data_IF_122959940169
#
_entry.id   IF_122959940169
#
_cell.length_a   1.000
_cell.length_b   1.000
_cell.length_c   1.000
_cell.angle_alpha   90.00
_cell.angle_beta   90.00
_cell.angle_gamma   90.00
#
_symmetry.space_group_name_H-M   'P 1'
#
loop_
_entity.id
_entity.type
_entity.pdbx_description
1 polymer ?
#
# COMPACT_ATOMS: atom_id res chain seq x y z
N UNK A 1 16.29 -37.76 37.75
CA UNK A 1 15.64 -36.20 37.88
C UNK A 1 14.30 -36.24 38.92
N UNK A 2 14.51 -35.59 40.32
CA UNK A 2 12.61 -35.91 40.96
C UNK A 2 11.61 -35.51 39.54
N UNK A 3 10.81 -36.11 40.21
CA UNK A 3 9.41 -35.68 39.64
C UNK A 3 8.87 -34.16 39.49
N UNK A 4 9.56 -33.83 40.93
CA UNK A 4 9.21 -32.31 41.14
C UNK A 4 9.95 -31.28 40.36
N UNK A 5 10.98 -31.93 39.85
CA UNK A 5 11.72 -30.95 39.12
C UNK A 5 11.53 -30.99 37.75
N UNK A 6 11.29 -32.28 37.00
CA UNK A 6 10.26 -32.21 36.08
C UNK A 6 9.06 -31.51 35.47
N UNK A 7 7.72 -31.81 36.82
CA UNK A 7 7.12 -30.22 36.38
C UNK A 7 7.35 -29.24 37.07
N UNK A 8 8.35 -28.72 37.98
CA UNK A 8 8.71 -27.25 38.14
C UNK A 8 9.25 -27.03 37.15
N UNK A 9 9.73 -27.21 35.75
CA UNK A 9 10.81 -27.41 34.41
C UNK A 9 9.55 -26.83 33.47
N UNK A 10 8.57 -27.72 33.26
CA UNK A 10 7.47 -27.83 32.17
C UNK A 10 6.30 -26.42 32.66
N UNK A 11 6.22 -26.19 34.02
CA UNK A 11 5.23 -25.30 34.66
C UNK A 11 6.22 -23.79 34.21
N UNK A 12 7.23 -23.76 34.43
CA UNK A 12 7.73 -22.58 34.50
C UNK A 12 7.90 -22.59 32.52
N UNK A 13 8.37 -23.23 31.53
CA UNK A 13 8.46 -23.75 30.51
C UNK A 13 6.69 -23.18 29.71
N UNK A 14 5.76 -23.12 29.96
CA UNK A 14 4.54 -23.25 29.91
C UNK A 14 3.82 -21.45 30.21
N UNK A 15 4.56 -21.47 31.60
CA UNK A 15 3.93 -20.13 31.70
C UNK A 15 5.18 -19.16 30.71
N UNK A 16 6.60 -19.20 30.39
CA UNK A 16 6.95 -18.53 29.33
C UNK A 16 6.62 -18.44 27.58
N UNK A 17 6.09 -19.60 27.75
CA UNK A 17 5.47 -19.76 25.82
C UNK A 17 3.73 -19.17 26.44
N UNK A 18 3.37 -18.87 27.58
CA UNK A 18 1.99 -17.79 27.89
C UNK A 18 2.27 -16.45 27.61
N UNK A 19 3.74 -16.12 28.45
CA UNK A 19 4.52 -14.95 28.34
C UNK A 19 4.85 -14.46 27.30
N UNK A 20 5.25 -15.60 26.49
CA UNK A 20 6.26 -15.28 25.18
C UNK A 20 4.92 -15.40 24.02
N UNK A 21 3.43 -15.20 23.99
CA UNK A 21 2.49 -15.32 23.31
C UNK A 21 2.30 -13.58 23.75
N UNK A 22 3.22 -12.83 22.90
CA UNK A 22 3.03 -11.54 22.70
C UNK A 22 2.21 -11.71 21.76
N UNK A 23 1.21 -10.90 21.91
CA UNK A 23 -0.04 -10.71 21.20
C UNK A 23 1.18 -9.53 20.01
N UNK A 24 0.96 -10.31 19.07
CA UNK A 24 1.45 -9.56 17.25
C UNK A 24 0.24 -8.33 17.43
N UNK A 25 0.77 -7.63 17.87
CA UNK A 25 0.38 -6.12 18.03
C UNK A 25 0.67 -6.17 16.29
N UNK A 26 -0.83 -6.19 15.05
CA UNK A 26 -0.95 -6.23 14.07
C UNK A 26 -1.12 -4.39 14.03
N UNK A 27 0.06 -3.93 13.50
CA UNK A 27 -0.12 -2.50 13.65
C UNK A 27 -0.91 -1.81 12.49
N UNK A 28 -1.26 -1.02 12.32
CA UNK A 28 -1.85 -0.03 11.57
C UNK A 28 -1.19 0.38 10.19
N UNK A 29 -1.77 -0.41 8.92
CA UNK A 29 -1.11 -0.28 7.73
C UNK A 29 -2.07 0.42 6.87
N UNK A 30 -1.46 1.27 5.74
CA UNK A 30 -1.66 1.84 4.50
C UNK A 30 -1.56 0.61 3.65
N UNK A 31 -2.89 0.55 2.27
CA UNK A 31 -2.80 -0.21 1.43
C UNK A 31 -3.22 0.30 0.43
N UNK A 32 -2.72 -0.11 -1.38
CA UNK A 32 -3.97 0.63 -2.44
C UNK A 32 -4.31 -0.52 -3.31
N UNK A 33 -5.03 0.17 -3.52
CA UNK A 33 -5.77 -0.61 -4.39
C UNK A 33 -6.25 -0.29 -6.10
N UNK A 34 -6.72 -0.80 -6.72
CA UNK A 34 -7.36 -0.58 -8.10
C UNK A 34 -8.43 -1.55 -8.60
N UNK A 35 -9.10 -1.06 -9.43
CA UNK A 35 -9.85 -2.19 -10.33
C UNK A 35 -9.26 -2.77 -11.05
N UNK A 36 -8.14 -2.22 -11.83
CA UNK A 36 -7.27 -2.61 -12.86
C UNK A 36 -6.07 -2.64 -12.67
N UNK A 37 -5.18 -3.61 -12.34
CA UNK A 37 -3.51 -3.17 -12.27
C UNK A 37 -2.97 -3.04 -13.81
N UNK A 38 -3.48 -3.96 -14.25
CA UNK A 38 -3.25 -4.19 -15.87
C UNK A 38 -3.92 -2.54 -16.80
N UNK A 39 -2.92 -1.69 -16.90
CA UNK A 39 -3.69 -0.75 -17.52
C UNK A 39 -2.95 -0.35 -18.98
N UNK A 40 -4.24 -0.68 -20.02
CA UNK A 40 -4.08 -0.73 -20.95
C UNK A 40 -4.94 1.21 -21.61
N UNK A 41 -3.74 1.46 -22.54
CA UNK A 41 -3.79 2.91 -23.03
C UNK A 41 -2.91 4.19 -22.30
N UNK A 42 -3.75 5.17 -23.04
CA UNK A 42 -3.57 6.67 -22.30
C UNK A 42 -4.42 7.15 -21.06
N UNK A 43 -5.17 6.59 -20.95
CA UNK A 43 -6.61 6.52 -20.23
C UNK A 43 -6.30 6.95 -18.68
N UNK A 44 -6.46 7.70 -17.60
CA UNK A 44 -6.07 8.42 -16.06
C UNK A 44 -6.61 7.03 -15.77
N UNK A 45 -5.70 6.25 -14.85
CA UNK A 45 -6.24 5.13 -13.80
C UNK A 45 -6.26 5.85 -12.45
N UNK A 46 -6.97 5.08 -11.45
CA UNK A 46 -7.59 5.57 -10.42
C UNK A 46 -7.21 4.65 -9.47
N UNK A 47 -6.03 4.97 -8.64
CA UNK A 47 -5.88 4.08 -7.26
C UNK A 47 -6.11 4.55 -5.93
N UNK A 48 -7.25 3.91 -5.17
CA UNK A 48 -7.34 3.98 -3.84
C UNK A 48 -6.59 3.50 -2.89
N UNK A 49 -6.46 4.48 -1.73
CA UNK A 49 -5.18 4.34 -0.64
C UNK A 49 -6.57 4.19 0.31
N UNK A 50 -6.88 2.97 1.24
CA UNK A 50 -6.95 2.56 2.20
C UNK A 50 -6.23 2.26 3.44
N UNK A 51 -7.07 2.30 4.58
CA UNK A 51 -6.35 2.34 6.10
C UNK A 51 -6.72 0.81 6.48
N UNK A 52 -6.04 0.17 7.07
CA UNK A 52 -6.57 -0.96 7.85
C UNK A 52 -5.89 -0.57 9.03
N UNK A 53 -6.61 -0.95 10.45
CA UNK A 53 -6.05 -0.11 11.22
C UNK A 53 -5.82 -1.78 12.69
N UNK A 54 -6.07 -2.77 11.81
CA UNK A 54 -5.97 -3.77 12.78
C UNK A 54 -6.68 -4.05 13.80
N UNK A 55 -8.06 -3.52 14.39
CA UNK A 55 -8.27 -2.93 15.26
C UNK A 55 -8.41 -2.34 15.92
N UNK A 56 -6.89 -1.39 16.13
CA UNK A 56 -6.25 -0.19 16.62
C UNK A 56 -7.25 0.96 16.19
N UNK A 57 -7.50 2.20 17.72
CA UNK A 57 -8.15 3.36 16.71
C UNK A 57 -6.95 4.05 16.24
N UNK A 58 -7.83 4.86 15.36
CA UNK A 58 -6.10 5.87 14.46
C UNK A 58 -7.33 6.81 14.40
N UNK A 59 -6.77 8.08 14.78
CA UNK A 59 -7.47 9.82 14.89
C UNK A 59 -6.25 10.42 13.59
N UNK A 60 -5.51 10.45 13.23
CA UNK A 60 -4.88 11.06 12.43
C UNK A 60 -4.06 10.14 11.78
N UNK A 61 -3.52 10.60 10.56
CA UNK A 61 -2.98 9.67 9.10
C UNK A 61 -2.34 10.56 8.76
N UNK A 62 -1.05 10.33 8.22
CA UNK A 62 0.25 10.67 7.12
C UNK A 62 0.47 10.00 6.24
N UNK A 63 0.14 10.02 4.65
CA UNK A 63 0.90 9.45 3.95
C UNK A 63 1.47 9.82 2.90
N UNK A 64 2.15 9.55 2.27
CA UNK A 64 2.59 9.56 1.26
C UNK A 64 2.98 8.71 0.25
N UNK A 65 2.26 8.80 -1.06
CA UNK A 65 1.65 7.66 -2.17
C UNK A 65 3.14 8.33 -3.17
N UNK A 66 4.23 7.40 -3.36
CA UNK A 66 5.59 7.84 -4.74
C UNK A 66 5.24 7.23 -6.06
N UNK A 67 4.68 7.68 -7.49
CA UNK A 67 4.56 7.43 -8.38
C UNK A 67 6.00 7.72 -9.37
N UNK A 68 6.28 6.82 -10.33
CA UNK A 68 7.10 7.45 -11.53
C UNK A 68 6.89 8.12 -12.32
N UNK A 69 7.50 9.35 -12.28
CA UNK A 69 7.54 10.58 -13.76
C UNK A 69 7.61 10.37 -15.21
N UNK A 70 8.43 9.08 -15.47
CA UNK A 70 8.98 8.28 -16.57
C UNK A 70 7.62 7.02 -17.43
N UNK A 71 6.69 7.08 -16.15
CA UNK A 71 5.50 5.84 -16.77
C UNK A 71 4.75 6.90 -16.19
N UNK A 72 3.94 8.09 -15.50
CA UNK A 72 2.98 8.76 -15.41
C UNK A 72 3.27 9.96 -15.17
N UNK A 73 2.41 11.15 -16.25
CA UNK A 73 2.68 12.07 -16.84
C UNK A 73 1.79 13.24 -15.20
N UNK A 74 0.29 13.30 -15.90
CA UNK A 74 -0.64 14.04 -14.95
C UNK A 74 -1.17 13.48 -13.82
N UNK A 75 -1.37 13.89 -12.55
CA UNK A 75 -1.29 13.51 -11.04
C UNK A 75 -2.99 14.25 -10.73
N UNK A 76 -3.58 13.70 -10.31
CA UNK A 76 -5.15 14.31 -9.51
C UNK A 76 -4.92 13.40 -8.30
N UNK A 77 -5.39 14.07 -7.57
CA UNK A 77 -5.55 13.68 -6.02
C UNK A 77 -7.22 14.25 -5.65
N UNK A 78 -7.88 13.38 -4.86
CA UNK A 78 -9.13 13.35 -4.89
C UNK A 78 -9.49 13.21 -2.88
N UNK A 79 -10.65 13.71 -2.15
CA UNK A 79 -10.69 13.04 -1.10
C UNK A 79 -12.02 12.90 -0.92
N UNK A 80 -12.89 12.12 -1.73
CA UNK A 80 -13.98 11.90 -1.93
C UNK A 80 -14.03 10.82 -1.87
N UNK A 81 -15.28 10.46 -0.70
CA UNK A 81 -15.84 9.13 -0.08
C UNK A 81 -14.65 8.62 0.62
N UNK A 82 -13.75 9.63 1.63
CA UNK A 82 -13.11 9.45 2.71
C UNK A 82 -13.34 9.39 4.26
N UNK A 83 -12.55 8.36 5.05
CA UNK A 83 -12.89 8.60 6.60
C UNK A 83 -12.62 9.87 7.43
N UNK A 84 -11.55 10.46 6.36
CA UNK A 84 -10.79 12.30 6.69
C UNK A 84 -12.19 12.82 6.92
N UNK A 85 -12.12 12.96 8.23
CA UNK A 85 -13.10 14.34 8.21
C UNK A 85 -12.32 15.90 8.55
N UNK A 86 -10.98 15.69 8.30
CA UNK A 86 -10.40 16.91 8.62
C UNK A 86 -9.51 17.05 7.60
N UNK A 87 -9.06 17.85 6.74
CA UNK A 87 -7.55 18.05 6.35
C UNK A 87 -6.33 18.91 6.79
N UNK A 88 -5.29 18.39 6.73
CA UNK A 88 -4.27 19.02 7.68
C UNK A 88 -3.16 19.48 6.92
N UNK A 89 -2.28 20.52 7.13
CA UNK A 89 -0.79 20.02 6.60
C UNK A 89 -0.44 19.19 6.54
N UNK A 90 0.84 18.66 5.65
CA UNK A 90 1.67 17.37 6.25
C UNK A 90 2.94 18.15 7.00
N UNK A 91 3.29 17.35 7.91
CA UNK A 91 4.45 17.85 8.92
C UNK A 91 5.77 17.46 8.45
N UNK A 92 5.70 16.73 7.20
CA UNK A 92 7.37 15.82 7.25
C UNK A 92 7.54 15.78 5.35
N UNK A 93 6.66 16.95 4.75
CA UNK A 93 6.68 16.39 3.02
C UNK A 93 6.62 17.69 2.67
N UNK A 94 7.74 18.84 1.72
CA UNK A 94 9.23 18.15 2.33
C UNK A 94 9.35 18.68 3.66
N UNK A 95 10.05 17.88 4.28
CA UNK A 95 11.53 18.42 5.11
C UNK A 95 11.86 19.56 5.55
N UNK A 96 11.34 20.17 5.84
CA UNK A 96 12.30 21.80 5.90
C UNK A 96 11.43 23.10 4.96
N UNK A 97 10.13 22.49 4.35
CA UNK A 97 9.20 23.82 4.14
C UNK A 97 8.11 23.96 4.78
N UNK A 98 8.23 24.83 5.43
CA UNK A 98 6.64 24.93 6.13
C UNK A 98 5.37 25.74 4.90
N UNK A 99 5.49 24.73 4.63
CA UNK A 99 4.41 24.74 3.74
C UNK A 99 2.83 24.70 4.50
N UNK A 100 1.91 25.89 4.43
CA UNK A 100 0.46 25.96 4.76
C UNK A 100 -0.16 25.71 3.73
N UNK A 101 0.05 24.24 3.37
CA UNK A 101 -0.52 23.50 2.10
C UNK A 101 -1.81 22.49 3.12
N UNK A 102 -2.32 22.83 2.87
CA UNK A 102 -3.35 21.86 3.27
C UNK A 102 -4.02 20.83 2.24
N UNK A 103 -3.66 19.43 2.61
CA UNK A 103 -3.76 18.26 2.14
C UNK A 103 -5.38 17.72 1.40
N UNK A 104 -5.67 17.12 0.50
CA UNK A 104 -4.10 16.37 -0.33
C UNK A 104 -3.27 17.25 -1.68
N UNK A 105 -2.50 17.15 -1.91
CA UNK A 105 -1.74 17.81 -2.67
C UNK A 105 -0.61 16.63 -3.46
N UNK A 106 0.04 17.24 -4.57
CA UNK A 106 1.10 16.66 -5.73
C UNK A 106 2.31 17.80 -5.09
N UNK A 107 3.34 16.66 -4.80
CA UNK A 107 4.68 17.55 -4.97
C UNK A 107 5.45 16.83 -5.36
N UNK A 108 7.22 16.97 -6.37
CA UNK A 108 7.89 16.06 -6.22
C UNK A 108 7.30 14.59 -6.56
N UNK A 109 6.41 14.51 -7.63
CA UNK A 109 6.02 13.01 -7.95
C UNK A 109 5.77 12.14 -6.75
N UNK A 110 5.16 12.82 -6.00
CA UNK A 110 4.51 12.11 -4.31
C UNK A 110 2.90 12.54 -4.19
N UNK A 111 1.87 11.98 -4.47
CA UNK A 111 0.79 12.18 -3.74
C UNK A 111 0.60 12.11 -2.19
N UNK A 112 0.49 13.76 -1.62
CA UNK A 112 0.67 13.22 -0.05
C UNK A 112 -0.53 13.82 0.74
N UNK A 113 -0.87 13.01 1.63
CA UNK A 113 -2.56 13.06 2.67
C UNK A 113 -2.33 12.94 4.21
N UNK A 114 -2.78 14.08 4.66
CA UNK A 114 -2.92 14.32 5.83
C UNK A 114 -3.54 14.64 6.40
N UNK A 115 -4.46 13.71 7.36
CA UNK A 115 -5.76 14.41 7.68
C UNK A 115 -6.06 13.33 9.14
N UNK A 116 -6.88 14.21 10.00
CA UNK A 116 -7.74 14.03 11.07
C UNK A 116 -8.94 13.00 10.67
N UNK A 117 -9.12 12.38 12.12
CA UNK A 117 -10.35 11.71 11.54
C UNK A 117 -10.92 12.06 13.29
N UNK A 118 -12.25 12.72 13.61
CA UNK A 118 -12.95 13.33 14.67
C UNK A 118 -13.65 12.34 15.66
N UNK A 119 -13.56 12.46 16.35
CA UNK A 119 -14.49 11.64 17.85
C UNK A 119 -13.99 10.50 17.94
N UNK A 120 -14.23 8.90 17.34
CA UNK A 120 -13.51 8.22 18.51
C UNK A 120 -12.05 7.49 17.55
N UNK A 121 -11.99 8.53 16.51
CA UNK A 121 -10.79 7.80 15.61
C UNK A 121 -11.65 6.64 14.87
N UNK A 122 -10.59 6.12 13.60
CA UNK A 122 -11.29 4.94 12.76
C UNK A 122 -10.95 4.17 13.36
N UNK A 123 -11.30 2.79 13.52
CA UNK A 123 -11.53 1.06 13.42
C UNK A 123 -12.02 0.44 13.12
N UNK A 124 -11.02 -0.21 11.51
CA UNK A 124 -11.55 -0.53 10.88
C UNK A 124 -10.51 -1.48 9.39
N UNK A 125 -10.93 -2.20 8.62
CA UNK A 125 -9.92 -2.29 8.05
C UNK A 125 -10.10 -2.14 6.33
N UNK A 126 -10.89 -1.20 5.98
CA UNK A 126 -10.78 -0.55 4.81
C UNK A 126 -11.59 0.74 4.74
N UNK A 127 -11.14 1.75 5.81
CA UNK A 127 -11.08 3.22 5.62
C UNK A 127 -10.33 3.54 4.49
N UNK A 128 -11.11 4.50 3.54
CA UNK A 128 -10.78 4.99 2.20
C UNK A 128 -10.04 6.41 2.70
N UNK A 129 -8.51 6.87 2.64
CA UNK A 129 -8.21 7.68 2.73
C UNK A 129 -8.39 8.78 1.75
N UNK A 130 -7.96 8.67 0.54
CA UNK A 130 -7.87 9.33 -0.76
C UNK A 130 -7.92 8.51 -1.71
N UNK A 131 -7.58 8.97 -3.53
CA UNK A 131 -8.00 8.39 -4.39
C UNK A 131 -6.95 9.20 -5.16
N UNK A 132 -5.95 8.26 -5.83
CA UNK A 132 -4.83 9.35 -6.85
C UNK A 132 -5.01 8.44 -8.01
N UNK A 133 -5.52 9.62 -9.01
CA UNK A 133 -5.64 9.30 -10.25
C UNK A 133 -4.34 9.30 -11.42
N UNK A 134 -3.64 8.65 -12.07
CA UNK A 134 -2.82 9.42 -12.91
C UNK A 134 -2.93 9.19 -14.02
N UNK A 135 -2.04 9.53 -14.91
CA UNK A 135 -2.23 9.61 -16.81
C UNK A 135 -1.21 8.69 -16.87
N UNK A 136 -1.04 7.38 -17.39
CA UNK A 136 0.18 6.62 -18.12
C UNK A 136 0.97 7.40 -19.33
N UNK A 137 1.88 7.76 -19.16
CA UNK A 137 2.72 8.36 -20.48
C UNK A 137 3.67 7.00 -21.34
N UNK A 138 3.88 5.84 -20.72
CA UNK A 138 5.31 4.70 -21.77
C UNK A 138 4.33 3.51 -20.76
N UNK A 139 4.94 2.32 -21.96
CA UNK A 139 4.64 1.58 -21.54
C UNK A 139 5.56 0.53 -20.42
N UNK A 140 5.45 0.00 -19.76
CA UNK A 140 6.35 -1.09 -18.69
C UNK A 140 6.10 -1.23 -16.98
N UNK A 141 6.85 -1.54 -16.60
CA UNK A 141 6.15 -2.31 -15.31
C UNK A 141 6.96 -1.21 -14.53
N UNK A 142 6.30 -0.62 -13.44
CA UNK A 142 6.11 0.62 -12.00
C UNK A 142 5.83 0.18 -11.24
N UNK A 143 6.01 0.92 -10.12
CA UNK A 143 5.72 0.42 -8.66
C UNK A 143 4.91 1.64 -7.90
N UNK A 144 4.23 1.85 -7.61
CA UNK A 144 3.67 2.62 -6.20
C UNK A 144 4.14 2.68 -5.24
N UNK A 145 4.63 3.69 -4.35
CA UNK A 145 5.51 3.46 -3.40
C UNK A 145 4.49 3.81 -1.71
N UNK A 146 4.15 3.38 -0.67
CA UNK A 146 3.91 3.90 -0.10
C UNK A 146 5.05 4.75 1.30
N UNK A 147 5.07 5.60 1.53
CA UNK A 147 6.24 6.32 2.31
C UNK A 147 5.85 7.25 3.64
N UNK A 148 6.50 7.27 4.20
CA UNK A 148 6.24 8.07 5.21
C UNK A 148 4.56 8.55 6.41
N UNK A 149 4.73 6.96 6.13
CA UNK A 149 3.33 6.54 7.46
C UNK A 149 3.23 7.71 8.64
N UNK A 150 2.47 8.20 9.41
CA UNK A 150 2.29 8.57 10.21
C UNK A 150 1.02 8.33 11.23
N UNK A 151 0.60 7.61 12.05
CA UNK A 151 -0.13 7.51 12.45
C UNK A 151 -0.53 7.75 14.31
N UNK A 152 -1.65 8.62 14.52
CA UNK A 152 -1.75 9.11 15.79
C UNK A 152 -3.40 8.72 16.56
N UNK A 153 -3.28 8.54 18.08
CA UNK A 153 -4.62 8.55 18.10
C UNK A 153 -4.58 9.21 19.75
N UNK A 154 -5.05 10.32 19.58
CA UNK A 154 -5.41 11.40 20.88
C UNK A 154 -3.74 11.69 20.91
N UNK A 155 -3.18 12.09 20.47
CA UNK A 155 -1.56 12.95 20.14
C UNK A 155 -0.80 11.59 20.58
N UNK A 156 -1.15 10.56 20.72
CA UNK A 156 -0.06 9.29 20.84
C UNK A 156 -0.02 8.65 19.39
N UNK A 157 1.36 9.02 19.03
CA UNK A 157 1.31 7.75 18.24
C UNK A 157 1.97 6.41 17.98
N UNK A 158 1.56 6.13 16.43
CA UNK A 158 0.96 4.48 16.39
C UNK A 158 2.12 4.08 15.54
N UNK A 159 2.98 3.31 16.13
CA UNK A 159 3.77 2.55 14.66
C UNK A 159 3.21 2.01 13.44
N UNK A 160 3.28 2.44 12.52
CA UNK A 160 2.94 1.96 11.30
C UNK A 160 3.46 0.31 10.97
N UNK A 161 2.54 -0.45 10.72
CA UNK A 161 2.65 -1.75 9.64
C UNK A 161 3.47 -1.84 8.86
N UNK A 162 3.70 -2.97 7.84
CA UNK A 162 4.49 -2.97 6.85
C UNK A 162 3.53 -2.41 5.63
N UNK A 163 4.14 -1.36 5.09
CA UNK A 163 3.52 -0.70 3.96
C UNK A 163 4.29 -1.82 2.41
N UNK A 164 2.92 -2.12 1.81
CA UNK A 164 3.67 -2.94 0.59
C UNK A 164 3.52 -1.90 -0.60
N UNK A 165 4.77 -2.17 -1.69
CA UNK A 165 4.51 -1.38 -2.92
C UNK A 165 3.59 -1.93 -3.92
N UNK A 166 2.84 -1.39 -4.34
CA UNK A 166 1.76 -1.50 -5.52
C UNK A 166 2.57 -1.46 -7.22
N UNK A 167 2.80 -2.92 -7.43
CA UNK A 167 2.85 -2.84 -8.65
C UNK A 167 2.12 -2.70 -9.55
N UNK A 168 2.45 -2.23 -10.87
CA UNK A 168 1.69 -1.41 -11.94
C UNK A 168 2.48 -2.09 -13.40
N UNK A 169 1.24 -2.52 -13.94
CA UNK A 169 1.85 -3.14 -15.85
C UNK A 169 1.10 -1.84 -16.42
N UNK A 170 1.80 -1.38 -17.15
CA UNK A 170 1.33 -0.27 -18.45
C UNK A 170 1.09 -1.24 -19.50
N UNK A 171 0.48 -1.09 -20.45
CA UNK A 171 0.48 -1.67 -21.93
C UNK A 171 -0.75 -0.92 -22.76
N UNK A 172 0.57 -0.16 -23.43
CA UNK A 172 -0.55 0.52 -24.57
C UNK A 172 -0.27 -0.80 -25.86
N UNK A 173 -1.60 -0.92 -25.58
CA UNK A 173 -2.21 -2.20 -27.02
C UNK A 173 -3.16 -1.28 -27.93
N UNK A 174 -2.48 -0.01 -27.85
CA UNK A 174 -3.22 0.85 -28.91
C UNK A 174 -2.20 0.21 -30.08
N UNK A 175 -2.51 -0.86 -30.64
CA UNK A 175 -2.42 -0.88 -32.52
C UNK A 175 -2.92 -0.29 -32.99
N UNK A 176 -2.03 0.84 -33.38
CA UNK A 176 -2.72 1.83 -34.32
C UNK A 176 -3.69 0.82 -35.67
N UNK A 177 -4.75 1.08 -35.61
CA UNK A 177 -5.72 0.56 -36.34
C UNK A 177 -5.51 0.81 -37.97
N UNK A 178 -4.49 1.79 -38.45
CA UNK A 178 -4.54 2.59 -39.56
C UNK A 178 -2.67 2.23 -39.98
N UNK A 179 -2.11 1.55 -39.59
CA UNK A 179 -0.54 0.67 -40.10
C UNK A 179 -0.82 0.50 -41.34
N UNK A 180 -1.61 1.07 -42.09
CA UNK A 180 -2.15 0.76 -43.77
C UNK A 180 -0.06 -0.22 -44.07
N UNK A 181 -0.24 -1.80 -43.86
CA UNK A 181 0.95 -2.17 -44.57
C UNK A 181 1.82 -1.21 -46.00
N UNK A 182 2.86 -0.74 -45.74
CA UNK A 182 2.84 -0.31 -46.76
C UNK A 182 3.42 -0.95 -48.11
N UNK A 183 3.19 -0.90 -49.27
CA UNK A 183 3.71 -1.87 -49.97
C UNK A 183 4.69 -2.03 -50.43
N UNK A 184 5.00 -3.43 -49.58
CA UNK A 184 6.23 -3.83 -50.38
C UNK A 184 6.84 -3.22 -51.42
N UNK A 185 8.45 -3.05 -51.69
CA UNK A 185 8.74 -2.46 -53.10
C UNK A 185 9.03 -3.48 -53.80
N UNK A 186 8.67 -3.84 -54.55
CA UNK A 186 8.39 -4.84 -56.19
C UNK A 186 10.13 -4.78 -56.20
N UNK A 187 10.55 -5.31 -56.57
CA UNK A 187 11.87 -5.55 -57.31
C UNK A 187 12.34 -5.33 -58.45
N UNK A 188 13.15 -3.86 -58.45
CA UNK A 188 13.51 -3.31 -59.16
C UNK A 188 13.82 -3.99 -60.59
N UNK A 189 14.08 -4.99 -62.20
CA UNK A 189 14.39 -5.69 -62.41
C UNK A 189 16.24 -5.00 -62.47
N UNK A 190 17.37 -5.66 -61.83
CA UNK A 190 18.63 -5.69 -61.94
C UNK A 190 18.94 -5.67 -63.61
N UNK A 191 19.23 -3.87 -63.57
CA UNK A 191 20.18 -4.02 -65.32
C UNK A 191 21.13 -4.72 -64.49
N UNK A 192 22.16 -5.10 -65.51
CA UNK A 192 23.27 -5.02 -65.26
C UNK A 192 24.13 -3.64 -66.79
N UNK A 193 24.30 -2.92 -66.07
CA UNK A 193 25.76 -2.02 -66.70
C UNK A 193 26.55 -1.60 -66.44
N UNK A 194 27.91 -1.75 -67.22
CA UNK A 194 29.01 -2.46 -67.69
C UNK A 194 29.85 -0.91 -66.84
N UNK A 195 30.55 -0.89 -65.73
CA UNK A 195 31.50 -0.11 -65.57
C UNK A 195 32.17 1.16 -66.96
N UNK A 196 31.67 1.98 -66.54
CA UNK A 196 32.78 3.24 -67.06
C UNK A 196 32.63 4.60 -66.35
N UNK A 197 33.83 5.12 -66.00
CA UNK A 197 33.64 6.77 -65.54
C UNK A 197 33.40 7.22 -64.34
N UNK A 198 34.20 7.84 -63.21
CA UNK A 198 34.42 9.05 -63.04
C UNK A 198 34.28 10.27 -63.44
N UNK A 199 32.97 11.02 -63.00
CA UNK A 199 32.99 12.41 -62.11
C UNK A 199 32.87 12.82 -60.82
N UNK A 200 33.57 13.78 -60.46
CA UNK A 200 33.48 14.52 -59.17
C UNK A 200 32.42 15.55 -59.54
N UNK A 201 31.43 15.64 -58.79
CA UNK A 201 30.91 17.56 -58.46
C UNK A 201 31.14 18.08 -57.54
N UNK A 202 31.30 18.79 -57.59
CA UNK A 202 31.39 20.34 -56.43
C UNK A 202 30.52 20.61 -56.61
N UNK A 203 29.51 20.99 -55.73
CA UNK A 203 28.49 21.51 -55.31
C UNK A 203 28.31 22.12 -53.76
N UNK A 204 28.73 23.23 -53.17
CA UNK A 204 28.20 24.25 -52.84
C UNK A 204 26.67 24.13 -52.03
N UNK A 205 27.11 24.16 -50.23
CA UNK A 205 25.69 24.67 -49.23
C UNK A 205 25.93 26.47 -48.79
N UNK A 206 24.97 26.65 -49.55
CA UNK A 206 24.31 27.98 -49.11
C UNK A 206 23.27 27.24 -47.98
N UNK A 207 23.41 27.50 -46.69
CA UNK A 207 22.37 27.58 -45.71
C UNK A 207 21.82 28.69 -45.48
N UNK A 208 20.39 28.87 -46.37
CA UNK A 208 19.79 29.75 -45.58
C UNK A 208 18.26 29.12 -45.01
N UNK A 209 17.89 30.28 -43.73
CA UNK A 209 16.53 29.81 -43.57
C UNK A 209 17.36 29.20 -41.61
N UNK A 210 16.70 29.28 -40.78
CA UNK A 210 15.66 30.59 -40.36
C UNK A 210 15.71 31.19 -39.16
N UNK A 211 15.61 32.44 -38.70
CA UNK A 211 16.01 32.61 -37.32
C UNK A 211 14.27 32.58 -36.47
N UNK A 212 14.70 31.21 -35.85
CA UNK A 212 13.55 31.22 -34.48
C UNK A 212 14.42 31.67 -33.61
N UNK A 213 13.96 32.63 -33.44
CA UNK A 213 14.05 33.53 -31.92
C UNK A 213 13.64 33.24 -30.72
N UNK A 214 14.51 32.53 -29.85
CA UNK A 214 14.12 31.82 -28.71
C UNK A 214 13.72 33.34 -27.33
N UNK A 215 12.74 33.56 -27.22
CA UNK A 215 13.06 33.82 -25.74
C UNK A 215 13.95 33.42 -24.71
N UNK A 216 14.53 34.06 -24.50
CA UNK A 216 15.59 33.08 -23.24
C UNK A 216 14.76 34.73 -22.02
N UNK A 217 13.61 33.49 -21.20
CA UNK A 217 13.27 34.09 -19.93
C UNK A 217 14.30 34.34 -19.19
N UNK A 218 14.94 35.77 -18.67
CA UNK A 218 16.42 35.81 -17.82
C UNK A 218 15.19 35.55 -16.53
N UNK A 219 15.48 34.29 -15.84
CA UNK A 219 14.61 34.26 -14.39
C UNK A 219 15.97 35.07 -13.68
N UNK A 220 15.09 36.25 -13.01
CA UNK A 220 16.46 37.05 -12.35
C UNK A 220 16.02 36.51 -10.79
N UNK A 221 17.32 35.87 -10.26
CA UNK A 221 17.39 35.56 -9.12
C UNK A 221 18.61 36.09 -8.86
N UNK A 222 18.86 36.86 -7.95
CA UNK A 222 20.14 37.45 -7.29
C UNK A 222 19.63 37.22 -5.47
N UNK A 223 21.63 37.33 -5.19
CA UNK A 223 21.04 36.81 -3.94
C UNK A 223 21.20 35.39 -3.14
N UNK A 224 22.82 34.68 -3.14
CA UNK A 224 24.21 35.02 -2.95
C UNK A 224 25.22 34.11 -2.09
N UNK A 225 25.33 33.12 -2.90
CA UNK A 225 26.62 32.36 -1.98
C UNK A 225 27.50 32.36 -2.64
N UNK A 226 29.22 32.95 -2.39
CA UNK A 226 30.66 32.93 -3.22
C UNK A 226 31.31 31.78 -2.84
N UNK A 227 31.39 30.68 -3.41
CA UNK A 227 32.27 29.45 -3.43
C UNK A 227 33.25 29.04 -4.85
N UNK A 228 34.37 29.56 -4.87
CA UNK A 228 35.05 29.55 -6.36
C UNK A 228 35.58 28.08 -5.62
N UNK A 229 35.24 27.36 -7.05
CA UNK A 229 36.18 26.28 -7.41
C UNK A 229 37.09 26.80 -9.38
N UNK A 230 37.98 27.28 -9.60
CA UNK A 230 38.39 27.17 -10.70
C UNK A 230 39.33 26.35 -11.27
N UNK A 231 38.46 25.52 -12.23
CA UNK A 231 39.41 24.20 -13.22
C UNK A 231 39.00 24.64 -14.06
N UNK A 232 39.73 25.23 -15.33
CA UNK A 232 40.27 23.91 -15.99
C UNK A 232 40.27 23.80 -17.68
N UNK A 233 40.12 24.62 -18.52
CA UNK A 233 39.06 24.70 -19.95
C UNK A 233 40.69 23.91 -20.59
N UNK A 234 40.68 22.76 -20.46
CA UNK A 234 41.61 22.15 -21.55
C UNK A 234 40.10 21.51 -22.81
N UNK A 235 40.70 22.42 -24.13
CA UNK A 235 39.85 21.27 -25.31
C UNK A 235 40.65 20.14 -25.42
N UNK A 236 40.34 19.05 -25.25
CA UNK A 236 40.50 17.99 -25.88
C UNK A 236 39.63 17.25 -26.46
N UNK A 237 39.46 17.73 -28.10
CA UNK A 237 38.92 16.79 -29.19
C UNK A 237 38.98 15.48 -28.91
N UNK A 238 37.61 15.07 -28.57
CA UNK A 238 37.42 14.15 -28.35
C UNK A 238 36.99 12.78 -29.58
N UNK A 239 37.98 12.14 -30.19
CA UNK A 239 38.03 11.05 -30.87
C UNK A 239 36.70 10.37 -30.80
N UNK A 240 35.38 9.87 -31.95
CA UNK A 240 34.58 9.48 -31.80
C UNK A 240 34.94 7.71 -31.96
N UNK A 241 35.32 7.18 -30.90
CA UNK A 241 35.42 5.75 -31.48
C UNK A 241 34.18 4.67 -32.18
N UNK A 242 33.53 4.80 -32.78
CA UNK A 242 32.76 3.62 -32.87
C UNK A 242 33.22 2.56 -32.44
N UNK A 243 32.24 1.90 -31.29
CA UNK A 243 32.20 0.89 -31.25
C UNK A 243 31.30 -0.06 -31.29
N UNK A 244 32.07 -1.19 -32.55
CA UNK A 244 31.29 -2.40 -33.10
C UNK A 244 30.47 -3.09 -32.00
N UNK A 245 29.38 -2.87 -31.79
CA UNK A 245 28.34 -3.61 -30.88
C UNK A 245 27.51 -4.76 -31.74
N UNK A 246 28.49 -5.21 -31.88
CA UNK A 246 27.65 -6.89 -32.56
C UNK A 246 28.36 -7.98 -31.41
N UNK A 247 26.96 -8.31 -30.93
CA UNK A 247 27.21 -9.23 -29.94
C UNK A 247 27.56 -10.16 -30.34
N UNK A 248 28.64 -11.15 -30.06
CA UNK A 248 28.85 -12.41 -30.45
C UNK A 248 27.34 -13.68 -30.59
N UNK A 249 27.40 -14.86 -31.11
CA UNK A 249 26.68 -15.84 -30.76
C UNK A 249 26.71 -16.27 -29.68
N UNK A 250 25.95 -16.52 -29.23
CA UNK A 250 25.46 -17.61 -27.62
C UNK A 250 26.46 -19.21 -27.93
N UNK A 251 27.55 -19.72 -27.12
CA UNK A 251 28.03 -20.72 -27.27
C UNK A 251 26.54 -21.83 -27.57
N UNK A 252 26.81 -23.17 -28.34
CA UNK A 252 26.54 -24.34 -28.51
C UNK A 252 26.24 -24.86 -27.01
N UNK A 253 24.37 -24.72 -26.47
CA UNK A 253 24.61 -26.14 -25.32
C UNK A 253 24.99 -27.11 -25.81
N UNK A 254 25.66 -27.81 -25.13
CA UNK A 254 25.49 -28.72 -24.85
C UNK A 254 24.56 -29.50 -23.70
N UNK A 255 23.80 -30.96 -24.12
CA UNK A 255 22.86 -31.42 -23.87
C UNK A 255 22.78 -32.00 -22.47
N UNK A 256 22.45 -31.29 -21.48
CA UNK A 256 22.24 -31.96 -20.22
C UNK A 256 22.00 -33.74 -19.86
N UNK A 257 22.92 -33.74 -19.14
CA UNK A 257 22.43 -35.55 -18.74
C UNK A 257 21.48 -36.37 -18.33
N UNK A 258 20.95 -36.71 -18.25
CA UNK A 258 19.25 -37.48 -18.50
C UNK A 258 19.58 -37.49 -16.80
N UNK A 259 18.65 -37.53 -15.97
CA UNK A 259 18.59 -37.66 -14.60
C UNK A 259 18.18 -39.01 -15.11
N UNK A 260 18.46 -39.62 -13.65
CA UNK A 260 18.63 -41.30 -13.32
C UNK A 260 17.33 -40.72 -12.44
N UNK A 261 16.07 -42.02 -13.07
CA UNK A 261 14.68 -42.41 -11.99
C UNK A 261 15.13 -42.86 -10.40
N UNK A 262 14.40 -42.05 -9.67
CA UNK A 262 14.61 -42.67 -8.40
C UNK A 262 13.78 -44.22 -8.07
N UNK A 263 14.55 -45.07 -7.34
CA UNK A 263 14.57 -46.41 -7.26
C UNK A 263 13.37 -46.71 -6.30
N UNK A 264 12.00 -47.06 -7.10
CA UNK A 264 10.46 -47.21 -6.17
C UNK A 264 11.25 -48.75 -5.48
N UNK A 265 10.63 -48.50 -4.29
CA UNK A 265 10.79 -49.46 -2.97
C UNK A 265 10.23 -50.59 -3.05
N UNK A 266 10.42 -51.60 -3.51
CA UNK A 266 9.89 -53.13 -3.23
C UNK A 266 8.88 -53.34 -2.36
N UNK A 267 7.31 -53.05 -2.55
CA UNK A 267 6.81 -53.80 -1.62
C UNK A 267 6.82 -55.41 -2.14
N UNK A 268 7.26 -56.33 -1.07
CA UNK A 268 6.52 -57.55 -1.43
C UNK A 268 5.44 -58.03 -0.69
N UNK A 269 4.33 -58.23 -1.83
CA UNK A 269 2.54 -58.51 -1.07
C UNK A 269 3.34 -60.00 -0.85
N UNK A 270 3.16 -60.30 0.68
CA UNK A 270 3.36 -61.82 1.10
C UNK A 270 1.75 -62.08 1.00
N UNK A 271 1.56 -62.93 0.47
CA UNK A 271 0.08 -63.86 0.35
C UNK A 271 -0.74 -63.93 2.01
N UNK A 272 -1.78 -63.92 2.14
CA UNK A 272 -2.42 -63.98 3.24
C UNK A 272 -3.20 -65.77 3.40
N UNK A 273 -2.07 -65.85 3.82
CA UNK A 273 -2.72 -67.33 4.26
C UNK A 273 -2.86 -67.51 5.79
N UNK A 274 -3.80 -67.79 6.94
CA UNK A 274 -4.13 -68.05 7.91
C UNK A 274 -3.22 -67.50 9.62
N UNK A 275 -4.80 -66.66 10.28
CA UNK A 275 -4.83 -66.73 11.52
C UNK A 275 -5.98 -66.45 12.08
N UNK A 276 -6.24 -66.98 13.12
CA UNK A 276 -7.69 -67.55 13.66
C UNK A 276 -8.20 -66.15 14.01
N UNK A 277 -9.87 -66.04 13.94
CA UNK A 277 -10.77 -65.70 14.71
C UNK A 277 -10.36 -65.49 16.24
N UNK A 278 -9.97 -64.13 15.93
CA UNK A 278 -9.65 -63.45 17.78
C UNK A 278 -10.85 -62.84 18.07
N UNK A 279 -11.89 -64.07 19.31
CA UNK A 279 -12.79 -62.64 19.85
C UNK A 279 -12.18 -61.78 21.03
N UNK A 280 -12.86 -60.94 20.72
CA UNK A 280 -13.18 -59.45 21.68
C UNK A 280 -11.98 -59.23 22.88
N UNK A 281 -11.07 -59.09 22.51
CA UNK A 281 -10.08 -58.05 23.30
C UNK A 281 -9.96 -56.69 24.00
N UNK A 282 -10.98 -56.08 23.62
CA UNK A 282 -11.43 -54.68 23.68
C UNK A 282 -11.68 -54.08 25.13
N UNK A 283 -12.59 -54.71 25.92
CA UNK A 283 -13.07 -54.59 27.19
C UNK A 283 -12.32 -55.12 28.53
N UNK A 284 -11.74 -56.45 28.66
CA UNK A 284 -10.85 -57.07 29.30
C UNK A 284 -9.76 -56.28 29.80
N UNK A 285 -9.40 -55.84 28.62
CA UNK A 285 -7.82 -54.99 29.05
C UNK A 285 -7.88 -53.57 29.52
N UNK A 286 -9.13 -52.95 29.49
CA UNK A 286 -9.27 -51.73 30.45
C UNK A 286 -9.41 -51.84 31.78
N UNK A 287 -9.75 -52.67 32.89
CA UNK A 287 -9.50 -53.50 33.81
C UNK A 287 -8.35 -53.60 34.59
N UNK A 288 -7.72 -54.51 33.79
CA UNK A 288 -6.27 -54.83 34.25
C UNK A 288 -5.58 -53.37 33.91
N UNK A 289 -5.78 -52.28 33.58
CA UNK A 289 -4.83 -51.68 33.42
C UNK A 289 -5.44 -50.20 34.61
N UNK A 290 -6.03 -51.06 35.29
CA UNK A 290 -6.46 -50.03 36.99
C UNK A 290 -6.61 -50.74 38.29
N UNK A 291 -5.66 -51.69 37.82
CA UNK A 291 -4.88 -52.93 39.03
C UNK A 291 -3.90 -52.00 39.32
N UNK A 292 -3.28 -51.82 40.16
CA UNK A 292 -2.11 -51.21 40.65
C UNK A 292 -1.40 -52.19 41.17
N UNK A 293 0.06 -52.62 40.57
CA UNK A 293 1.03 -52.65 40.88
C UNK A 293 1.65 -53.83 40.27
N UNK A 294 2.02 -53.90 38.67
CA UNK A 294 3.13 -54.96 38.06
C UNK A 294 3.84 -54.58 37.04
N UNK A 295 3.81 -53.14 36.28
CA UNK A 295 5.13 -52.93 36.04
C UNK A 295 5.04 -51.03 36.26
N UNK A 296 6.33 -50.92 36.32
CA UNK A 296 6.67 -49.54 36.66
C UNK A 296 6.66 -48.62 34.77
N UNK A 297 6.60 -49.72 33.68
CA UNK A 297 5.98 -49.05 32.30
C UNK A 297 4.70 -48.39 32.20
N UNK A 298 3.79 -48.85 32.10
CA UNK A 298 2.44 -48.79 32.89
C UNK A 298 1.97 -47.83 33.81
N UNK A 299 2.80 -47.22 35.06
CA UNK A 299 2.30 -46.19 35.81
C UNK A 299 3.06 -45.02 34.91
N UNK A 300 3.72 -45.12 34.00
CA UNK A 300 4.43 -43.33 33.38
C UNK A 300 3.33 -43.55 32.26
N UNK A 301 2.52 -44.54 31.27
CA UNK A 301 1.93 -44.27 30.13
C UNK A 301 0.70 -43.59 30.92
N UNK A 302 -0.24 -43.76 32.20
CA UNK A 302 -1.13 -43.62 32.52
C UNK A 302 -0.68 -42.46 33.13
N UNK A 303 0.61 -41.49 33.71
CA UNK A 303 0.62 -40.29 33.78
C UNK A 303 0.56 -39.84 32.81
N UNK A 304 1.27 -39.76 32.09
CA UNK A 304 1.42 -39.24 30.24
C UNK A 304 -0.13 -38.55 29.73
N UNK A 305 -1.06 -39.95 29.34
CA UNK A 305 -2.50 -39.81 29.10
C UNK A 305 -2.85 -39.05 30.23
N UNK A 306 -2.80 -39.09 31.63
CA UNK A 306 -3.52 -37.69 32.26
C UNK A 306 -3.08 -36.21 32.53
N UNK A 307 -1.85 -36.48 32.72
CA UNK A 307 -1.06 -34.65 32.14
C UNK A 307 -1.35 -34.38 30.93
N UNK A 308 -1.65 -35.06 29.98
CA UNK A 308 -1.91 -34.90 28.60
C UNK A 308 -3.63 -34.16 28.77
N UNK A 309 -4.25 -34.96 29.45
CA UNK A 309 -5.94 -34.73 29.36
C UNK A 309 -6.43 -33.45 30.81
N UNK A 310 -5.57 -33.59 31.59
CA UNK A 310 -5.29 -31.77 32.30
C UNK A 310 -4.99 -30.91 31.50
N UNK A 311 -3.90 -30.65 30.41
CA UNK A 311 -3.23 -29.68 29.88
C UNK A 311 -4.31 -29.53 28.94
N UNK A 312 -5.23 -30.41 28.19
CA UNK A 312 -6.25 -30.31 27.07
C UNK A 312 -7.39 -29.58 27.76
N UNK A 313 -7.71 -29.78 29.19
CA UNK A 313 -8.75 -28.76 29.83
C UNK A 313 -8.51 -27.93 30.09
N UNK A 314 -7.25 -27.56 30.72
CA UNK A 314 -6.38 -26.17 30.86
C UNK A 314 -6.72 -25.15 29.63
N UNK A 315 -6.32 -25.59 28.76
CA UNK A 315 -6.46 -25.36 27.24
C UNK A 315 -7.85 -24.84 26.52
N UNK A 316 -8.94 -25.29 27.06
CA UNK A 316 -10.40 -25.02 26.67
C UNK A 316 -10.74 -24.36 27.78
N UNK A 317 -10.54 -24.08 28.95
CA UNK A 317 -10.64 -23.64 30.16
C UNK A 317 -10.00 -21.81 29.68
N UNK A 318 -9.14 -21.97 29.29
CA UNK A 318 -7.95 -20.50 28.75
C UNK A 318 -8.85 -20.00 27.52
N UNK A 319 -9.59 -20.80 26.41
CA UNK A 319 -10.03 -20.29 24.91
C UNK A 319 -11.75 -19.76 25.68
N UNK A 320 -12.39 -20.85 26.45
CA UNK A 320 -13.59 -20.33 27.22
C UNK A 320 -13.72 -18.83 27.61
N UNK A 321 -12.34 -18.86 29.02
CA UNK A 321 -12.51 -17.54 29.42
C UNK A 321 -12.24 -16.72 28.11
N UNK A 322 -11.22 -17.04 27.05
CA UNK A 322 -10.87 -15.43 26.31
C UNK A 322 -12.37 -15.06 25.19
N UNK A 323 -13.18 -15.98 25.34
CA UNK A 323 -14.50 -16.13 24.59
C UNK A 323 -15.39 -15.31 25.08
N UNK A 324 -15.57 -15.27 26.76
CA UNK A 324 -16.33 -14.97 27.61
C UNK A 324 -16.06 -13.36 27.60
N UNK A 325 -14.65 -12.89 27.81
CA UNK A 325 -14.32 -11.93 28.21
C UNK A 325 -14.21 -10.64 26.58
N UNK A 326 -14.16 -11.45 25.63
CA UNK A 326 -14.13 -10.79 24.65
C UNK A 326 -15.88 -10.70 24.16
N UNK A 327 -16.91 -11.44 24.90
CA UNK A 327 -18.01 -11.04 24.80
C UNK A 327 -18.65 -9.65 25.61
N UNK A 328 -17.72 -9.90 26.77
CA UNK A 328 -18.46 -9.00 28.13
C UNK A 328 -17.82 -7.52 27.61
N UNK A 329 -16.64 -7.61 27.01
CA UNK A 329 -16.42 -6.24 25.89
C UNK A 329 -16.96 -5.85 25.05
N UNK A 330 -17.48 -6.85 24.54
CA UNK A 330 -17.95 -5.90 23.06
C UNK A 330 -19.83 -5.73 23.50
N UNK A 331 -20.17 -6.42 24.69
CA UNK A 331 -21.15 -5.60 25.01
C UNK A 331 -21.19 -4.50 25.73
N UNK A 332 -20.13 -4.11 26.54
CA UNK A 332 -19.88 -2.92 27.63
C UNK A 332 -19.70 -2.02 25.59
N UNK A 333 -19.06 -2.29 24.66
CA UNK A 333 -18.81 -1.30 23.79
C UNK A 333 -19.97 -1.11 23.20
N UNK A 334 -21.09 -1.64 22.77
CA UNK A 334 -22.22 -1.55 22.12
C UNK A 334 -23.13 -0.60 22.99
N UNK A 335 -23.39 -1.03 24.53
CA UNK A 335 -23.86 0.10 25.20
C UNK A 335 -22.94 1.22 25.53
N UNK A 336 -22.09 1.47 25.61
CA UNK A 336 -21.61 2.62 25.57
C UNK A 336 -21.43 3.60 23.80
N UNK A 337 -21.94 2.92 22.92
CA UNK A 337 -22.48 3.41 21.50
C UNK A 337 -23.73 3.50 21.46
N UNK A 338 -24.98 2.76 22.38
CA UNK A 338 -26.22 3.08 22.47
C UNK A 338 -26.57 4.36 23.37
N UNK A 339 -25.71 4.32 24.36
CA UNK A 339 -25.69 5.51 25.24
C UNK A 339 -25.44 6.94 25.06
N UNK A 340 -24.22 6.85 23.97
CA UNK A 340 -23.44 8.06 23.01
C UNK A 340 -24.66 8.33 21.81
N UNK A 341 -25.17 7.39 20.85
CA UNK A 341 -26.24 7.96 20.35
C UNK A 341 -27.48 8.22 20.87
N UNK A 342 -27.96 7.37 21.82
CA UNK A 342 -29.06 8.50 22.90
C UNK A 342 -28.74 9.69 23.44
N UNK A 343 -27.89 10.09 23.79
CA UNK A 343 -27.10 11.70 24.13
C UNK A 343 -27.13 12.34 23.03
N UNK A 344 -26.95 11.97 21.72
CA UNK A 344 -27.09 13.15 20.40
C UNK A 344 -28.35 12.86 20.17
N UNK A 345 -29.07 11.76 20.06
CA UNK A 345 -30.45 12.19 19.50
C UNK A 345 -31.07 12.77 20.58
N UNK A 346 -30.84 12.62 21.64
CA UNK A 346 -31.74 13.53 22.88
C UNK A 346 -31.39 15.27 22.90
N UNK A 347 -30.02 15.38 22.24
CA UNK A 347 -29.33 16.25 21.86
C UNK A 347 -30.13 17.58 20.63
N UNK A 348 -30.16 16.15 19.65
CA UNK A 348 -30.58 17.08 18.62
C UNK A 348 -32.43 17.16 18.92
N UNK A 349 -32.97 16.32 19.30
CA UNK A 349 -34.83 16.22 19.78
C UNK A 349 -34.68 17.23 20.63
N UNK A 350 -33.90 18.17 21.61
CA UNK A 350 -33.91 19.45 22.24
C UNK A 350 -33.65 20.11 21.01
N UNK A 351 -32.79 20.19 20.48
CA UNK A 351 -32.97 21.62 19.21
C UNK A 351 -34.21 21.75 18.21
N UNK A 352 -34.17 19.98 17.95
CA UNK A 352 -36.00 20.20 17.46
C UNK A 352 -37.03 20.70 17.43
N UNK A 353 -37.26 20.60 18.96
CA UNK A 353 -37.95 21.52 19.39
C UNK A 353 -38.06 22.96 19.77
N UNK A 354 -37.21 23.14 20.07
CA UNK A 354 -36.60 24.83 19.51
C UNK A 354 -37.27 25.44 18.39
N UNK A 355 -36.66 24.52 17.28
CA UNK A 355 -37.64 25.09 15.95
C UNK A 355 -38.68 24.55 15.80
N UNK A 356 -39.40 24.13 16.44
CA UNK A 356 -41.20 23.67 16.48
C UNK A 356 -42.04 24.75 17.16
N UNK A 357 -41.17 25.68 17.72
CA UNK A 357 -41.32 26.98 18.70
C UNK A 357 -41.80 27.89 17.57
N UNK A 358 -42.70 28.56 17.37
CA UNK A 358 -43.14 29.48 16.35
C UNK A 358 -42.08 30.56 16.63
N UNK A 359 -41.73 31.09 17.46
CA UNK A 359 -40.62 32.37 17.72
C UNK A 359 -38.61 31.26 17.86
N UNK A 360 -38.94 30.54 17.40
CA UNK A 360 -37.74 29.21 17.57
C UNK A 360 -37.18 29.12 15.46
N UNK A 361 -38.25 28.92 14.99
CA UNK A 361 -38.43 28.97 13.72
C UNK A 361 -37.94 30.19 12.52
N UNK A 362 -38.41 31.59 13.39
CA UNK A 362 -38.22 32.81 12.66
C UNK A 362 -36.96 33.19 13.00
N UNK A 363 -36.74 32.97 14.75
CA UNK A 363 -34.98 33.13 15.13
C UNK A 363 -34.28 32.39 13.82
N UNK A 364 -34.61 31.22 14.11
CA UNK A 364 -33.59 30.22 13.37
C UNK A 364 -33.34 30.55 11.81
N UNK A 365 -34.33 31.28 11.23
CA UNK A 365 -34.65 31.97 9.92
C UNK A 365 -33.70 33.48 10.38
N UNK A 366 -33.63 34.39 10.94
CA UNK A 366 -33.03 35.35 11.34
C UNK A 366 -31.66 35.37 11.41
N UNK A 367 -30.90 34.50 12.21
CA UNK A 367 -29.54 33.97 12.46
C UNK A 367 -29.52 33.22 11.19
N UNK A 368 -29.88 32.64 10.04
CA UNK A 368 -29.33 32.01 9.39
C UNK A 368 -29.18 32.79 7.85
N UNK A 369 -30.21 33.51 7.84
CA UNK A 369 -30.29 34.71 6.80
C UNK A 369 -29.24 35.52 6.91
N UNK A 370 -28.87 36.01 8.32
CA UNK A 370 -27.95 36.85 8.90
C UNK A 370 -26.44 36.45 8.48
N UNK A 371 -26.44 35.24 9.00
CA UNK A 371 -24.93 34.21 8.52
C UNK A 371 -24.79 34.23 7.12
N UNK A 372 -25.80 33.87 6.23
CA UNK A 372 -25.58 33.77 4.71
C UNK A 372 -25.16 35.24 4.17
N UNK A 373 -26.07 36.11 4.56
CA UNK A 373 -25.63 37.61 4.01
C UNK A 373 -24.45 38.32 4.36
N UNK A 374 -23.87 38.15 5.89
CA UNK A 374 -22.24 37.83 5.88
C UNK A 374 -21.41 36.90 5.49
N UNK A 375 -21.30 36.15 4.78
CA UNK A 375 -20.89 35.20 4.00
C UNK A 375 -20.75 36.22 2.72
N UNK A 376 -21.82 36.60 2.18
CA UNK A 376 -21.97 37.20 0.57
C UNK A 376 -21.31 38.37 0.87
N UNK A 377 -21.14 39.04 2.07
CA UNK A 377 -20.50 40.71 2.23
C UNK A 377 -18.64 40.22 2.10
N UNK A 378 -18.25 39.50 3.26
CA UNK A 378 -17.12 39.12 3.08
C UNK A 378 -16.45 38.59 1.16
N UNK A 379 -17.78 37.56 0.50
CA UNK A 379 -17.55 37.66 -0.74
C UNK A 379 -16.66 38.55 -1.56
N UNK A 380 -17.89 39.60 -1.25
CA UNK A 380 -18.04 41.12 -2.29
C UNK A 380 -17.04 41.96 -1.87
N UNK A 381 -16.46 41.59 -0.45
CA UNK A 381 -15.42 42.47 -0.06
C UNK A 381 -13.74 41.59 -0.30
N UNK A 382 -13.64 40.68 -0.62
CA UNK A 382 -12.34 40.02 -0.81
C UNK A 382 -12.44 40.16 -2.47
N UNK A 383 -13.29 40.63 -3.30
CA UNK A 383 -13.26 40.57 -4.65
C UNK A 383 -12.68 42.29 -5.27
N UNK A 384 -13.37 43.04 -4.23
CA UNK A 384 -12.63 44.44 -4.59
C UNK A 384 -11.26 44.60 -4.14
N UNK A 385 -10.56 44.10 -3.32
CA UNK A 385 -9.30 44.13 -3.10
C UNK A 385 -8.52 42.94 -3.63
N UNK A 386 -8.66 42.55 -4.84
CA UNK A 386 -7.78 42.16 -5.66
C UNK A 386 -7.62 42.43 -6.99
N UNK A 387 -8.19 43.75 -7.27
CA UNK A 387 -8.62 44.38 -8.42
C UNK A 387 -7.25 45.59 -8.27
N UNK A 388 -6.47 45.87 -6.98
CA UNK A 388 -6.10 47.22 -6.68
C UNK A 388 -4.42 46.29 -6.45
N UNK A 389 -4.11 45.40 -7.12
CA UNK A 389 -2.43 45.22 -7.29
C UNK A 389 -2.15 44.47 -8.18
N UNK A 390 -1.93 45.61 -9.47
CA UNK A 390 -1.62 45.31 -10.41
C UNK A 390 -0.75 46.24 -10.34
N UNK A 391 0.59 46.22 -10.33
CA UNK A 391 1.72 46.45 -10.42
C UNK A 391 2.18 47.22 -11.73
N UNK A 392 1.97 48.72 -11.94
CA UNK A 392 2.25 49.14 -13.29
C UNK A 392 4.14 48.92 -13.28
N UNK A 393 4.26 48.08 -14.63
CA UNK A 393 5.41 47.97 -15.55
C UNK A 393 6.02 48.94 -16.23
#
# INVERSE_FOLDING_TARGET
MSLIKLFSATVLVFIFLLACTQSVFANPNCFITTSNPNIDGTDPVTFNIYLDTDGDQVGAVQIAVGYDSEYFGTALVSSYGSVCSMWAPANSVPPGENLIRTTPYIYSNKAIFSCGILGQGYNGTSGLIGKLTLTPLKDGNTTLTLGNAFFAFLGSSITPGAMSNYPVVISNTFTDPDATPTPTPSPTPTTIATSSATPTPIVTTETIFDDVEVVDFQNNTSSGSTGSTTVGSDNSELDIVEEDNTIPAPPPMTPRAKATPFATPDINYMAPDTMPVGEVLSVQNLRDLLVPGKSQADKTVVMINFISTITFLVLIVLILWKMMMSTRNNKLKSRYIEEMISGELSALESKMAIVKEKEGQQKFQSDFNESVEKILEEFKEGKDKNDEKTPKA
#
